data_IF_098751655743
#
_entry.id   IF_098751655743
#
_cell.length_a   1.000
_cell.length_b   1.000
_cell.length_c   1.000
_cell.angle_alpha   90.00
_cell.angle_beta   90.00
_cell.angle_gamma   90.00
#
_symmetry.space_group_name_H-M   'P 1'
#
loop_
_entity.id
_entity.type
_entity.pdbx_description
1 polymer ?
#
# COMPACT_ATOMS: atom_id res chain seq x y z
N UNK A 1 72.51 25.92 -15.41
CA UNK A 1 71.92 25.31 -16.29
C UNK A 1 71.09 23.93 -15.43
N UNK A 2 69.62 24.85 -15.91
CA UNK A 2 68.36 23.87 -14.91
C UNK A 2 67.77 23.15 -16.27
N UNK A 3 67.26 22.05 -16.00
CA UNK A 3 66.49 21.38 -17.04
C UNK A 3 65.32 21.40 -17.58
N UNK A 4 64.96 21.25 -18.50
CA UNK A 4 63.41 21.38 -19.47
C UNK A 4 62.97 20.41 -18.42
N UNK A 5 61.66 20.41 -17.57
CA UNK A 5 60.97 19.45 -17.02
C UNK A 5 59.42 18.94 -18.32
N UNK A 6 59.46 17.81 -19.21
CA UNK A 6 57.96 17.22 -18.84
C UNK A 6 56.71 18.00 -19.52
N UNK A 7 56.31 17.61 -20.48
CA UNK A 7 54.95 17.96 -20.92
C UNK A 7 53.71 16.99 -20.65
N UNK A 8 52.85 17.15 -20.41
CA UNK A 8 52.05 16.44 -19.02
C UNK A 8 50.84 16.40 -20.43
N UNK A 9 50.66 15.21 -20.45
CA UNK A 9 49.40 14.63 -21.73
C UNK A 9 47.90 15.55 -21.02
N UNK A 10 47.30 15.96 -21.85
CA UNK A 10 45.76 16.37 -21.56
C UNK A 10 45.09 15.23 -20.94
N UNK A 11 44.39 15.77 -20.53
CA UNK A 11 43.80 14.74 -19.43
C UNK A 11 42.06 14.56 -19.88
N UNK A 12 41.60 13.21 -20.40
CA UNK A 12 40.88 12.47 -21.03
C UNK A 12 39.54 13.57 -19.94
N UNK A 13 38.57 13.50 -21.39
CA UNK A 13 37.09 13.52 -20.17
C UNK A 13 36.82 12.18 -19.78
N UNK A 14 36.03 12.62 -18.45
CA UNK A 14 35.27 11.24 -18.00
C UNK A 14 33.76 11.27 -18.79
N UNK A 15 34.34 9.90 -19.03
CA UNK A 15 32.69 9.60 -19.42
C UNK A 15 31.36 9.77 -18.31
N UNK A 16 30.33 10.11 -18.75
CA UNK A 16 29.31 10.76 -17.09
C UNK A 16 28.34 9.11 -17.13
N UNK A 17 29.25 8.25 -17.13
CA UNK A 17 28.30 6.83 -16.93
C UNK A 17 29.03 6.01 -15.76
N UNK A 18 30.03 6.59 -15.09
CA UNK A 18 30.04 5.82 -13.42
C UNK A 18 29.49 6.44 -12.28
N UNK A 19 27.79 6.20 -12.80
CA UNK A 19 26.69 6.63 -11.38
C UNK A 19 25.66 5.60 -11.30
N UNK A 20 25.42 4.86 -11.98
CA UNK A 20 24.36 3.55 -11.62
C UNK A 20 25.75 2.49 -11.04
N UNK A 21 25.88 2.63 -9.84
CA UNK A 21 26.10 2.20 -8.57
C UNK A 21 24.48 1.70 -8.24
N UNK A 22 24.04 0.32 -8.61
CA UNK A 22 22.99 -0.55 -8.23
C UNK A 22 22.83 -0.27 -6.57
N UNK A 23 22.39 0.78 -6.32
CA UNK A 23 21.73 0.90 -4.84
C UNK A 23 20.47 -0.27 -5.34
N UNK A 24 21.02 -1.22 -5.31
CA UNK A 24 19.47 -2.71 -5.04
C UNK A 24 18.89 -2.47 -3.56
N UNK A 25 18.24 -1.60 -3.54
CA UNK A 25 17.46 -1.32 -2.47
C UNK A 25 16.90 -2.67 -2.16
N UNK A 26 17.61 -3.31 -0.72
CA UNK A 26 17.03 -4.74 -0.35
C UNK A 26 15.91 -4.31 0.47
N UNK A 27 14.64 -4.84 0.05
CA UNK A 27 13.49 -4.66 0.22
C UNK A 27 13.43 -5.71 1.36
N UNK A 28 13.31 -5.11 2.31
CA UNK A 28 13.47 -5.73 3.89
C UNK A 28 12.10 -6.56 3.94
N UNK A 29 11.35 -7.69 3.05
CA UNK A 29 11.01 -8.23 3.37
C UNK A 29 9.92 -8.38 4.39
N UNK A 30 10.42 -8.62 6.13
CA UNK A 30 9.74 -8.53 6.72
C UNK A 30 8.92 -6.99 7.26
N UNK A 31 9.61 -6.16 6.84
CA UNK A 31 8.86 -4.88 7.19
C UNK A 31 7.94 -4.26 6.14
N UNK A 32 7.75 -5.24 4.86
CA UNK A 32 6.61 -4.76 4.16
C UNK A 32 5.33 -5.96 4.38
N UNK A 33 5.63 -6.76 5.22
CA UNK A 33 4.99 -7.57 5.56
C UNK A 33 3.79 -6.72 6.66
N UNK A 34 4.67 -6.89 8.05
CA UNK A 34 4.70 -5.84 9.07
C UNK A 34 3.23 -4.39 8.54
N UNK A 35 4.06 -4.08 7.48
CA UNK A 35 3.49 -2.76 7.35
C UNK A 35 2.01 -3.25 6.39
N UNK A 36 1.78 -3.95 5.83
CA UNK A 36 0.57 -4.56 5.24
C UNK A 36 -0.40 -4.75 6.20
N UNK A 37 0.20 -5.67 6.79
CA UNK A 37 -0.39 -6.41 8.52
C UNK A 37 -1.29 -4.94 8.93
N UNK A 38 -0.27 -4.51 9.05
CA UNK A 38 -1.41 -2.61 10.16
C UNK A 38 -2.58 -2.42 9.36
N UNK A 39 -1.84 -1.76 7.73
CA UNK A 39 -2.82 -1.31 6.79
C UNK A 39 -4.16 -2.09 6.64
N UNK A 40 -4.18 -3.53 6.65
CA UNK A 40 -5.05 -4.66 6.31
C UNK A 40 -5.88 -4.62 7.64
N UNK A 41 -5.26 -4.65 8.62
CA UNK A 41 -5.76 -3.53 10.05
C UNK A 41 -7.10 -2.92 10.21
N UNK A 42 -6.08 -1.81 9.79
CA UNK A 42 -7.13 -0.11 9.77
C UNK A 42 -8.28 -0.59 8.59
N UNK A 43 -7.97 -0.76 7.77
CA UNK A 43 -8.91 -1.31 6.86
C UNK A 43 -10.32 -1.91 7.41
N UNK A 44 -9.86 -3.13 7.64
CA UNK A 44 -11.12 -4.21 8.86
C UNK A 44 -11.45 -2.80 10.26
N UNK A 45 -10.85 -2.29 10.16
CA UNK A 45 -11.55 -1.47 11.28
C UNK A 45 -12.26 -0.10 10.41
N UNK A 46 -11.58 0.40 9.33
CA UNK A 46 -12.90 1.55 8.84
C UNK A 46 -13.90 0.79 7.97
N UNK A 47 -13.90 -0.46 7.61
CA UNK A 47 -15.03 -1.25 7.02
C UNK A 47 -15.90 -1.62 8.35
N UNK A 48 -15.72 -1.82 9.47
CA UNK A 48 -16.38 -2.13 10.44
C UNK A 48 -17.50 -0.93 11.23
N UNK A 49 -16.69 0.48 10.87
CA UNK A 49 -16.64 2.03 11.26
C UNK A 49 -18.08 2.43 10.06
N UNK A 50 -17.72 2.06 8.91
CA UNK A 50 -18.75 2.28 7.46
C UNK A 50 -19.92 1.70 7.96
N UNK A 51 -19.63 0.65 8.50
CA UNK A 51 -21.09 -0.42 8.54
C UNK A 51 -22.09 0.12 9.71
N UNK A 52 -21.39 0.54 10.72
CA UNK A 52 -22.23 1.10 12.43
C UNK A 52 -22.42 2.01 11.63
N UNK A 53 -21.72 3.60 10.93
CA UNK A 53 -22.39 4.80 10.37
C UNK A 53 -23.60 4.59 9.62
N UNK A 54 -23.05 3.65 8.64
CA UNK A 54 -24.37 3.11 7.59
C UNK A 54 -25.78 2.53 8.72
N UNK A 55 -25.87 2.20 9.50
CA UNK A 55 -27.06 1.56 10.46
C UNK A 55 -27.17 2.54 11.18
N UNK A 56 -26.39 3.38 11.53
CA UNK A 56 -27.04 4.46 12.47
C UNK A 56 -27.64 5.33 11.88
N UNK A 57 -27.25 5.92 10.48
CA UNK A 57 -27.78 6.97 9.31
C UNK A 57 -29.43 6.04 9.30
N UNK A 58 -29.50 4.71 8.96
CA UNK A 58 -30.46 4.12 8.54
C UNK A 58 -31.69 3.95 9.88
N UNK A 59 -31.49 3.88 10.83
CA UNK A 59 -31.99 4.14 12.24
C UNK A 59 -32.34 5.42 12.17
N UNK A 60 -31.65 6.58 11.93
CA UNK A 60 -32.32 7.96 12.54
C UNK A 60 -33.12 8.22 11.06
N UNK A 61 -32.75 7.85 9.65
CA UNK A 61 -33.79 8.18 8.74
C UNK A 61 -35.12 7.55 8.80
N UNK A 62 -35.39 6.02 9.29
CA UNK A 62 -36.37 5.69 10.13
C UNK A 62 -37.35 5.63 11.25
N UNK A 63 -36.67 6.71 12.02
CA UNK A 63 -36.87 7.48 13.55
C UNK A 63 -37.72 9.02 12.90
N UNK A 64 -37.56 9.33 11.72
CA UNK A 64 -37.73 10.37 11.44
C UNK A 64 -36.86 11.56 11.67
N UNK A 65 -35.80 11.32 11.86
CA UNK A 65 -34.31 12.67 12.18
C UNK A 65 -34.09 12.93 10.57
N UNK A 66 -33.77 14.50 10.93
CA UNK A 66 -32.97 15.23 9.77
C UNK A 66 -31.95 14.56 9.22
N UNK A 67 -32.47 13.39 7.84
CA UNK A 67 -31.24 12.85 7.72
C UNK A 67 -31.34 12.83 6.03
N UNK A 68 -30.68 12.63 5.19
CA UNK A 68 -31.16 12.62 3.61
C UNK A 68 -30.50 11.56 3.04
N UNK A 69 -31.81 10.79 2.96
CA UNK A 69 -32.43 9.81 2.01
C UNK A 69 -30.76 9.00 0.97
N UNK A 70 -30.78 10.35 -0.01
CA UNK A 70 -29.64 9.93 -0.43
C UNK A 70 -28.15 9.78 -0.10
N UNK A 71 -28.02 9.95 0.83
CA UNK A 71 -26.62 10.41 1.51
C UNK A 71 -26.44 8.72 2.62
N UNK A 72 -28.01 8.62 3.43
CA UNK A 72 -27.74 6.84 3.59
C UNK A 72 -27.75 6.08 3.03
N UNK A 73 -28.79 6.47 1.50
CA UNK A 73 -28.37 5.08 0.93
C UNK A 73 -26.53 4.85 0.29
N UNK A 74 -26.23 6.19 -0.18
CA UNK A 74 -25.04 5.88 -0.60
C UNK A 74 -24.22 5.64 0.73
N UNK A 75 -24.16 5.68 2.04
CA UNK A 75 -23.31 4.89 3.16
C UNK A 75 -23.44 3.62 2.84
N UNK A 76 -24.97 3.45 2.92
CA UNK A 76 -25.15 1.92 3.04
C UNK A 76 -24.14 1.18 1.97
N UNK A 77 -24.27 1.66 0.56
CA UNK A 77 -23.78 0.96 -0.59
C UNK A 77 -22.21 1.04 -0.44
N UNK A 78 -21.79 2.24 0.12
CA UNK A 78 -20.23 2.51 0.23
C UNK A 78 -20.00 1.00 1.38
N UNK A 79 -20.35 1.07 2.17
CA UNK A 79 -20.19 0.24 3.42
C UNK A 79 -20.21 -1.52 2.91
N UNK A 80 -20.99 -1.74 1.87
CA UNK A 80 -21.29 -3.33 1.45
C UNK A 80 -20.44 -3.38 0.42
N UNK A 81 -20.01 -2.12 -0.66
CA UNK A 81 -19.32 -2.32 -1.48
C UNK A 81 -17.43 -2.66 -1.05
N UNK A 82 -17.48 -1.83 0.06
CA UNK A 82 -15.92 -1.77 1.06
C UNK A 82 -15.87 -3.42 1.43
N UNK A 83 -17.10 -4.01 1.99
CA UNK A 83 -16.86 -5.10 2.65
C UNK A 83 -16.43 -6.13 2.06
N UNK A 84 -17.11 -6.10 1.07
CA UNK A 84 -17.25 -6.99 -0.34
C UNK A 84 -15.75 -7.15 -1.06
N UNK A 85 -14.72 -5.86 -1.03
CA UNK A 85 -13.55 -5.84 -1.48
C UNK A 85 -12.90 -6.33 -0.26
N UNK A 86 -12.97 -6.40 0.83
CA UNK A 86 -12.51 -6.91 1.95
C UNK A 86 -12.42 -8.23 2.03
N UNK A 87 -13.80 -8.87 2.09
CA UNK A 87 -13.63 -10.30 1.43
C UNK A 87 -13.04 -11.26 0.63
N UNK A 88 -12.41 -10.23 -0.59
CA UNK A 88 -11.81 -10.74 -1.72
C UNK A 88 -10.02 -10.60 -1.29
N UNK A 89 -10.17 -9.83 -0.38
CA UNK A 89 -8.78 -9.34 -0.01
C UNK A 89 -8.55 -10.46 1.09
N UNK A 90 -9.33 -10.75 1.82
CA UNK A 90 -9.56 -12.05 2.69
C UNK A 90 -9.43 -13.09 1.91
N UNK A 91 -10.12 -13.65 1.08
CA UNK A 91 -9.67 -14.95 0.23
C UNK A 91 -8.25 -15.16 -0.37
N UNK A 92 -7.85 -14.18 -0.80
CA UNK A 92 -6.88 -13.80 -2.04
C UNK A 92 -5.32 -14.43 -0.66
N UNK A 93 -5.41 -13.69 0.85
CA UNK A 93 -4.51 -13.74 1.63
C UNK A 93 -4.24 -15.53 2.59
N UNK A 94 -5.43 -15.97 2.17
CA UNK A 94 -5.60 -17.22 2.61
C UNK A 94 -5.46 -18.62 1.44
N UNK A 95 -5.18 -17.86 0.60
CA UNK A 95 -5.22 -18.62 -1.14
C UNK A 95 -3.62 -18.39 -0.57
N UNK A 96 -2.75 -17.21 -0.33
CA UNK A 96 -1.11 -16.82 -0.07
C UNK A 96 -0.91 -17.80 0.44
N UNK A 97 -1.25 -17.51 1.53
CA UNK A 97 -0.59 -18.96 3.12
C UNK A 97 -0.89 -20.25 2.63
N UNK A 98 -2.16 -20.43 1.98
CA UNK A 98 -2.01 -22.15 1.04
C UNK A 98 -0.65 -22.26 0.17
N UNK A 99 -0.30 -21.35 -0.54
CA UNK A 99 0.63 -21.16 -1.46
C UNK A 99 2.36 -21.05 -0.92
N UNK A 100 2.29 -20.48 -0.01
CA UNK A 100 3.17 -20.67 0.69
C UNK A 100 3.78 -21.90 1.74
N UNK A 101 2.47 -22.84 2.45
CA UNK A 101 2.72 -23.75 3.06
C UNK A 101 3.32 -24.79 2.01
N UNK A 102 2.56 -25.00 0.31
CA UNK A 102 2.92 -25.66 -0.78
C UNK A 102 4.64 -25.90 -1.11
N UNK A 103 4.99 -24.43 -0.88
CA UNK A 103 6.13 -24.53 -1.45
C UNK A 103 7.50 -25.03 -0.44
N UNK A 104 6.90 -25.56 0.48
CA UNK A 104 7.85 -25.95 1.58
C UNK A 104 7.78 -27.55 2.00
N UNK A 105 6.98 -27.95 1.01
CA UNK A 105 7.58 -29.70 0.86
C UNK A 105 8.52 -29.85 0.12
#
# INVERSE_FOLDING_TARGET
MRPINGIQPPLRPESPMSGLSSKSAKVDFESGIDEFAKVLTNEVKDVNSMQIDANDMVHSLLTGGDVNEAEVLTAVQKADLAFRMLLQVRNKLVEAYREVQQIQI
#
